data_IF_456646381222
#
_entry.id   IF_456646381222
#
_cell.length_a   1.000
_cell.length_b   1.000
_cell.length_c   1.000
_cell.angle_alpha   90.00
_cell.angle_beta   90.00
_cell.angle_gamma   90.00
#
_symmetry.space_group_name_H-M   'P 1'
#
loop_
_entity.id
_entity.type
_entity.pdbx_description
1 polymer ?
#
# COMPACT_ATOMS: atom_id res chain seq x y z
N UNK A 1 14.08 3.99 -2.96
CA UNK A 1 12.97 4.70 -2.91
C UNK A 1 12.52 5.06 -1.60
N UNK A 2 11.61 4.42 -1.02
CA UNK A 2 11.55 3.81 0.29
C UNK A 2 12.72 4.07 1.69
N UNK A 3 14.00 3.78 1.41
CA UNK A 3 15.33 3.43 2.33
C UNK A 3 15.21 4.80 2.33
N UNK A 4 15.83 5.70 1.06
CA UNK A 4 15.80 7.18 0.94
C UNK A 4 15.43 7.89 2.08
N UNK A 5 13.75 8.23 1.65
CA UNK A 5 12.62 8.67 2.39
C UNK A 5 12.73 8.52 3.81
N UNK A 6 13.09 6.92 4.58
CA UNK A 6 13.60 7.29 5.73
C UNK A 6 14.20 7.81 5.90
N UNK A 7 15.51 7.79 5.47
CA UNK A 7 16.44 8.76 5.72
C UNK A 7 16.29 10.48 5.78
N UNK A 8 15.76 10.78 4.69
CA UNK A 8 15.40 12.26 4.63
C UNK A 8 14.08 12.54 5.61
N UNK A 9 13.13 11.78 6.09
CA UNK A 9 11.81 12.18 6.65
C UNK A 9 11.39 10.75 7.03
N UNK A 10 11.49 9.85 8.49
CA UNK A 10 11.07 8.87 8.87
C UNK A 10 9.79 8.72 8.37
N UNK A 11 8.79 9.45 9.02
CA UNK A 11 7.60 9.29 8.54
C UNK A 11 7.18 9.07 7.33
N UNK A 12 7.24 9.69 6.35
CA UNK A 12 7.35 9.70 4.79
C UNK A 12 7.87 8.44 4.61
N UNK A 13 8.84 7.92 4.88
CA UNK A 13 9.07 6.69 4.80
C UNK A 13 7.93 5.32 5.14
N UNK A 14 7.49 5.76 6.31
CA UNK A 14 6.81 4.97 6.95
C UNK A 14 5.69 5.22 6.31
N UNK A 15 4.43 5.58 5.86
CA UNK A 15 3.74 6.04 5.18
C UNK A 15 3.67 5.69 3.65
N UNK A 16 5.18 5.54 2.94
CA UNK A 16 5.64 5.28 1.90
C UNK A 16 5.50 3.51 1.58
N UNK A 17 6.23 2.76 2.86
CA UNK A 17 6.35 1.20 2.84
C UNK A 17 4.60 0.80 3.13
N UNK A 18 4.08 1.72 3.83
CA UNK A 18 2.51 1.18 4.00
C UNK A 18 1.97 0.92 3.12
N UNK A 19 2.19 1.92 2.13
CA UNK A 19 1.26 2.28 0.58
C UNK A 19 1.87 1.09 -0.22
N UNK A 20 3.13 0.77 0.16
CA UNK A 20 3.94 -0.24 -1.01
C UNK A 20 3.50 -1.83 -0.52
N UNK A 21 3.63 -2.15 0.47
CA UNK A 21 3.62 -3.61 1.39
C UNK A 21 1.84 -3.84 1.43
N UNK A 22 1.15 -3.23 1.44
CA UNK A 22 -0.68 -2.81 1.68
C UNK A 22 -1.29 -3.24 0.13
N UNK A 23 -0.58 -2.18 -0.94
CA UNK A 23 -1.00 -1.52 -1.85
C UNK A 23 -2.35 -0.96 -1.60
N UNK A 24 -1.80 -0.11 -1.29
CA UNK A 24 -3.28 0.91 -0.50
C UNK A 24 -3.01 2.69 -0.98
N UNK A 25 -3.69 3.33 -0.97
CA UNK A 25 -3.74 4.63 -0.99
C UNK A 25 -3.67 5.63 -0.35
N UNK A 26 -2.72 6.73 -0.87
CA UNK A 26 -2.48 7.25 0.29
C UNK A 26 -3.63 7.72 1.53
N UNK A 27 -4.73 8.15 1.31
CA UNK A 27 -5.15 8.35 2.33
C UNK A 27 -5.49 7.25 3.49
N UNK A 28 -5.35 5.82 2.57
CA UNK A 28 -5.71 4.95 3.90
C UNK A 28 -4.44 4.60 4.33
N UNK A 29 -3.28 4.70 3.93
CA UNK A 29 -1.85 4.75 4.78
C UNK A 29 -1.84 5.78 5.53
N UNK A 30 -2.31 7.44 5.35
CA UNK A 30 -2.73 8.03 6.63
C UNK A 30 -3.27 7.67 7.35
N UNK A 31 -4.35 6.97 7.18
CA UNK A 31 -5.61 6.57 8.46
C UNK A 31 -4.63 5.37 9.08
N UNK A 32 -4.16 4.71 8.35
CA UNK A 32 -3.22 3.57 9.40
C UNK A 32 -2.23 4.28 10.13
N UNK A 33 -1.60 4.99 9.56
CA UNK A 33 -0.64 5.45 10.52
C UNK A 33 -0.81 6.25 11.60
N UNK A 34 -2.22 6.93 11.36
CA UNK A 34 -2.52 7.64 12.47
C UNK A 34 -3.70 6.98 13.69
N UNK A 35 -4.07 5.52 13.30
CA UNK A 35 -4.76 4.96 14.14
C UNK A 35 -4.83 3.39 13.96
N UNK A 36 -3.15 2.87 14.69
CA UNK A 36 -3.16 1.24 13.97
C UNK A 36 -3.87 0.59 14.69
N UNK A 37 -4.13 0.93 15.72
CA UNK A 37 -4.75 0.05 17.15
C UNK A 37 -6.01 -0.41 16.35
N UNK A 38 -6.95 0.79 15.77
CA UNK A 38 -7.75 0.33 14.93
C UNK A 38 -8.13 -0.79 14.16
N UNK A 39 -7.43 -0.81 13.27
CA UNK A 39 -7.35 -1.86 12.31
C UNK A 39 -6.04 -3.40 12.18
N UNK A 40 -5.17 -3.23 13.37
CA UNK A 40 -4.19 -3.83 13.28
C UNK A 40 -4.95 -5.26 13.98
N UNK A 41 -5.03 -6.87 13.51
CA UNK A 41 -5.80 -7.44 14.54
C UNK A 41 -4.86 -8.65 14.03
N UNK A 42 -4.07 -9.52 14.97
CA UNK A 42 -2.92 -10.80 15.11
C UNK A 42 -2.37 -11.38 13.34
N UNK A 43 -1.54 -9.69 13.15
CA UNK A 43 -1.24 -10.15 12.37
C UNK A 43 -1.66 -9.53 10.62
N UNK A 44 -2.89 -9.35 11.03
CA UNK A 44 -3.17 -8.27 9.79
C UNK A 44 -4.14 -6.91 9.79
N UNK A 45 -4.23 -6.54 9.06
CA UNK A 45 -5.43 -5.82 8.40
C UNK A 45 -6.77 -5.76 8.37
N UNK A 46 -7.68 -5.45 9.28
CA UNK A 46 -9.39 -5.82 9.09
C UNK A 46 -9.73 -3.98 9.34
N UNK A 47 -10.87 -4.51 8.26
CA UNK A 47 -11.45 -3.35 8.15
C UNK A 47 -11.56 -2.03 7.54
N UNK A 48 -10.40 -1.99 6.81
CA UNK A 48 -9.91 -0.52 6.41
C UNK A 48 -10.98 -0.52 5.20
N UNK A 49 -10.98 0.71 5.09
CA UNK A 49 -11.95 1.37 4.47
C UNK A 49 -11.78 2.01 3.12
N UNK A 50 -11.81 1.67 1.65
CA UNK A 50 -11.23 2.39 0.79
C UNK A 50 -12.57 2.73 0.30
N UNK A 51 -11.84 3.66 -0.80
CA UNK A 51 -12.62 4.42 -1.93
C UNK A 51 -13.92 3.86 -2.01
N UNK A 52 -15.12 4.89 -1.91
CA UNK A 52 -16.34 4.67 -1.96
C UNK A 52 -16.72 3.81 -0.86
N UNK A 53 -16.51 4.04 0.16
CA UNK A 53 -16.69 3.36 1.32
C UNK A 53 -16.99 1.83 1.66
N UNK A 54 -15.92 0.97 0.44
CA UNK A 54 -15.44 -0.28 0.15
C UNK A 54 -14.33 -0.76 1.15
N UNK A 55 -14.85 -2.09 2.02
CA UNK A 55 -13.92 -2.47 2.95
C UNK A 55 -13.00 -3.57 1.99
N UNK A 56 -11.64 -3.69 2.37
CA UNK A 56 -10.69 -4.22 1.76
C UNK A 56 -11.39 -5.80 2.32
N UNK A 57 -10.68 -6.59 1.91
CA UNK A 57 -10.49 -8.10 2.38
C UNK A 57 -9.87 -7.81 3.60
N UNK A 58 -9.11 -8.47 4.62
CA UNK A 58 -8.34 -8.69 5.53
C UNK A 58 -6.80 -9.03 4.63
N UNK A 59 -5.56 -8.28 5.37
CA UNK A 59 -4.70 -7.98 4.03
C UNK A 59 -3.85 -8.59 5.57
N UNK A 60 -2.88 -9.74 5.23
CA UNK A 60 -1.37 -9.73 5.87
C UNK A 60 -0.39 -8.63 5.74
N UNK A 61 -0.03 -8.76 6.83
CA UNK A 61 1.03 -7.35 7.24
C UNK A 61 2.45 -8.03 8.01
N UNK A 62 3.32 -7.37 6.90
CA UNK A 62 4.54 -8.00 8.16
C UNK A 62 4.60 -7.89 9.17
N UNK A 63 5.54 -8.84 10.41
CA UNK A 63 5.89 -8.41 11.85
C UNK A 63 6.44 -6.49 11.85
N UNK A 64 7.66 -6.65 10.78
CA UNK A 64 8.51 -5.31 10.79
C UNK A 64 7.38 -4.00 10.50
N UNK A 65 6.78 -4.28 9.63
CA UNK A 65 5.83 -3.18 9.51
C UNK A 65 4.84 -2.45 10.59
N UNK A 66 4.30 -3.90 11.13
CA UNK A 66 3.54 -3.77 11.79
C UNK A 66 4.00 -3.62 13.28
N UNK A 67 5.50 -3.76 13.69
CA UNK A 67 6.17 -2.93 14.63
C UNK A 67 6.27 -1.55 14.32
N UNK A 68 6.45 -1.04 13.30
CA UNK A 68 7.13 -0.13 13.09
C UNK A 68 5.77 0.72 13.25
N UNK A 69 4.41 0.14 12.40
CA UNK A 69 3.62 1.31 13.14
C UNK A 69 2.46 1.18 14.47
N UNK A 70 3.23 0.40 15.33
CA UNK A 70 2.69 0.34 16.94
C UNK A 70 3.85 1.12 17.37
N UNK A 71 5.19 1.20 16.87
CA UNK A 71 6.05 2.11 17.49
C UNK A 71 6.37 3.10 17.00
N UNK A 72 5.54 3.67 16.28
CA UNK A 72 5.46 4.90 15.63
C UNK A 72 5.76 6.35 16.49
N UNK A 73 6.65 6.61 16.98
CA UNK A 73 7.07 8.17 17.38
C UNK A 73 6.59 9.53 16.99
N UNK A 74 6.70 9.53 16.06
CA UNK A 74 6.57 10.72 15.01
C UNK A 74 5.27 11.39 14.64
N UNK A 75 5.79 12.46 14.61
CA UNK A 75 3.97 13.37 14.78
C UNK A 75 3.68 13.28 12.97
N UNK A 76 2.76 12.83 12.57
CA UNK A 76 1.72 12.67 11.08
C UNK A 76 2.05 14.04 10.34
N UNK A 77 2.70 13.96 8.70
CA UNK A 77 2.20 15.29 8.23
C UNK A 77 1.66 15.01 7.18
N UNK A 78 1.45 16.16 7.01
CA UNK A 78 0.03 16.38 5.95
C UNK A 78 0.40 15.99 4.45
N UNK A 79 -0.25 15.69 3.44
CA UNK A 79 -0.30 15.67 2.29
C UNK A 79 0.32 15.88 1.45
N UNK A 80 0.50 17.16 1.69
CA UNK A 80 1.58 18.29 0.95
C UNK A 80 2.51 17.76 1.09
N UNK A 81 3.31 18.04 2.55
CA UNK A 81 4.61 17.72 2.81
C UNK A 81 5.23 16.09 2.37
N UNK A 82 3.72 15.59 2.53
CA UNK A 82 4.57 13.77 1.85
C UNK A 82 4.64 13.79 0.40
N UNK A 83 4.08 14.48 -0.52
CA UNK A 83 3.78 14.91 -1.56
C UNK A 83 5.22 15.45 -2.19
N UNK A 84 5.85 16.21 -1.18
CA UNK A 84 6.52 17.46 -1.35
C UNK A 84 8.22 16.09 -1.25
N UNK A 85 7.71 15.57 -0.35
CA UNK A 85 9.19 14.69 -0.24
C UNK A 85 9.40 13.41 -1.08
N UNK A 86 8.16 13.34 -2.32
CA UNK A 86 8.17 12.06 -2.86
C UNK A 86 8.58 12.84 -4.43
N UNK A 87 8.31 13.79 -4.68
CA UNK A 87 8.81 14.69 -5.62
C UNK A 87 10.09 14.30 -5.60
N UNK A 88 10.85 14.97 -4.97
CA UNK A 88 12.74 14.68 -4.99
C UNK A 88 13.23 13.51 -5.21
N UNK A 89 12.38 12.21 -5.32
CA UNK A 89 12.51 11.14 -6.56
C UNK A 89 11.63 11.26 -8.06
N UNK A 90 11.21 11.74 -7.78
CA UNK A 90 10.10 11.94 -8.84
C UNK A 90 9.55 10.83 -9.28
N UNK A 91 8.63 10.73 -8.16
CA UNK A 91 7.16 9.51 -7.83
C UNK A 91 5.84 10.79 -7.70
N UNK A 92 5.20 10.02 -7.28
CA UNK A 92 4.26 9.87 -6.72
C UNK A 92 3.62 9.28 -6.06
N UNK A 93 2.64 9.18 -4.70
CA UNK A 93 2.26 8.39 -3.89
C UNK A 93 1.32 7.09 -4.06
N UNK A 94 0.66 6.90 -5.80
CA UNK A 94 -0.03 5.67 -6.56
C UNK A 94 0.81 5.31 -7.03
N UNK A 95 1.82 6.01 -7.73
CA UNK A 95 3.33 4.82 -7.92
C UNK A 95 3.28 3.21 -7.12
N UNK A 96 3.49 3.83 -5.80
CA UNK A 96 3.39 2.72 -4.63
C UNK A 96 2.51 1.23 -5.42
N UNK A 97 1.30 1.67 -5.47
CA UNK A 97 0.33 1.61 -5.64
C UNK A 97 0.40 0.19 -6.85
N UNK A 98 0.94 0.93 -7.70
CA UNK A 98 1.05 0.34 -9.21
C UNK A 98 2.21 -0.64 -9.29
N UNK A 99 3.21 -0.15 -8.50
CA UNK A 99 4.71 -0.92 -8.44
C UNK A 99 4.22 -2.33 -7.50
N UNK A 100 3.60 -1.95 -6.29
CA UNK A 100 3.30 -3.30 -5.91
C UNK A 100 2.00 -4.00 -5.75
N UNK A 101 1.35 -3.59 -7.06
CA UNK A 101 0.24 -4.19 -7.72
C UNK A 101 0.65 -5.23 -8.88
N UNK A 102 1.59 -4.50 -9.49
CA UNK A 102 2.82 -5.54 -10.57
C UNK A 102 3.80 -6.34 -10.12
N UNK A 103 4.26 -6.25 -8.40
CA UNK A 103 5.23 -7.02 -8.06
C UNK A 103 4.56 -8.20 -7.74
N UNK A 104 3.39 -8.22 -7.20
CA UNK A 104 2.53 -8.86 -6.86
C UNK A 104 2.25 -9.86 -7.75
N UNK A 105 1.44 -9.29 -9.05
CA UNK A 105 1.17 -10.03 -9.96
C UNK A 105 2.56 -10.93 -10.38
N UNK A 106 3.80 -10.31 -10.88
CA UNK A 106 4.64 -11.05 -11.30
C UNK A 106 4.97 -12.73 -10.45
N UNK A 107 4.89 -12.26 -8.98
CA UNK A 107 5.37 -13.01 -7.67
C UNK A 107 4.51 -14.31 -7.61
N UNK A 108 2.81 -13.89 -8.16
CA UNK A 108 1.71 -15.24 -8.44
C UNK A 108 2.05 -15.56 -9.34
N UNK A 109 2.77 -15.38 -10.80
CA UNK A 109 3.02 -15.91 -11.94
C UNK A 109 4.13 -16.96 -11.78
N UNK A 110 4.59 -16.29 -10.91
CA UNK A 110 6.11 -17.10 -10.84
C UNK A 110 5.64 -18.42 -10.13
N UNK A 111 5.23 -18.52 -9.69
CA UNK A 111 4.67 -19.34 -8.19
C UNK A 111 3.54 -20.30 -8.85
N UNK A 112 3.43 -20.06 -10.42
CA UNK A 112 2.18 -20.90 -10.76
C UNK A 112 1.10 -20.77 -11.25
N UNK A 113 0.30 -19.57 -10.29
CA UNK A 113 -1.07 -19.28 -10.49
C UNK A 113 -1.47 -19.27 -12.26
N UNK A 114 -2.26 -18.89 -12.23
CA UNK A 114 -2.95 -18.81 -14.07
C UNK A 114 -2.94 -17.39 -13.90
N UNK A 115 -2.59 -16.66 -15.17
CA UNK A 115 -2.71 -14.66 -15.38
C UNK A 115 -4.21 -14.49 -14.93
N UNK A 116 -5.71 -15.37 -15.31
CA UNK A 116 -6.62 -15.14 -14.85
C UNK A 116 -6.88 -14.91 -13.25
N UNK A 117 -6.07 -15.82 -12.77
CA UNK A 117 -6.64 -16.27 -11.00
C UNK A 117 -5.74 -15.21 -10.35
N UNK A 118 -4.48 -14.84 -11.16
CA UNK A 118 -3.65 -14.14 -10.65
C UNK A 118 -4.06 -12.21 -10.52
N UNK A 119 -4.97 -12.31 -12.09
CA UNK A 119 -5.64 -10.94 -11.50
C UNK A 119 -6.92 -10.92 -11.20
N UNK A 120 -7.33 -11.84 -11.14
CA UNK A 120 -8.62 -12.17 -9.81
C UNK A 120 -7.81 -11.40 -8.19
N UNK A 121 -7.14 -12.29 -8.03
CA UNK A 121 -6.69 -11.93 -6.86
C UNK A 121 -6.04 -10.26 -6.67
N UNK A 122 -5.45 -9.81 -7.09
CA UNK A 122 -4.78 -8.64 -7.28
C UNK A 122 -5.91 -7.81 -7.15
N UNK A 123 -7.17 -7.70 -8.39
CA UNK A 123 -8.31 -7.09 -8.13
C UNK A 123 -8.99 -7.08 -6.87
N UNK A 124 -8.66 -7.93 -5.72
CA UNK A 124 -9.28 -8.07 -4.34
C UNK A 124 -8.48 -7.52 -3.47
N UNK A 125 -6.81 -7.73 -3.57
CA UNK A 125 -6.58 -6.99 -3.02
C UNK A 125 -5.84 -5.55 -2.96
N UNK A 126 -6.67 -4.92 -4.45
CA UNK A 126 -6.77 -3.67 -4.63
C UNK A 126 -8.26 -3.22 -4.28
N UNK A 127 -8.81 -3.64 -4.12
CA UNK A 127 -10.29 -3.45 -3.56
C UNK A 127 -10.85 -2.78 -4.80
N UNK A 128 -10.53 -3.81 -5.88
CA UNK A 128 -11.08 -3.04 -7.08
C UNK A 128 -12.40 -3.85 -7.44
N UNK A 129 -13.63 -3.03 -7.61
CA UNK A 129 -14.84 -3.70 -8.34
C UNK A 129 -14.83 -4.82 -9.42
N UNK A 130 -13.50 -4.33 -10.42
CA UNK A 130 -13.92 -4.93 -11.92
C UNK A 130 -12.67 -5.03 -12.02
N UNK A 131 -12.06 -6.00 -12.97
CA UNK A 131 -10.75 -6.81 -13.64
C UNK A 131 -10.09 -5.76 -14.32
N UNK A 132 -10.98 -5.03 -15.64
CA UNK A 132 -10.84 -3.83 -16.26
C UNK A 132 -10.18 -2.85 -15.45
N UNK A 133 -9.84 -2.41 -14.40
CA UNK A 133 -9.70 -1.36 -13.58
C UNK A 133 -7.69 -1.98 -13.10
N UNK A 134 -7.56 -3.12 -12.52
CA UNK A 134 -6.30 -4.09 -12.34
C UNK A 134 -5.71 -3.90 -13.59
N UNK A 135 -6.18 -4.76 -14.50
CA UNK A 135 -5.49 -4.37 -15.63
C UNK A 135 -5.14 -3.26 -16.15
N UNK A 136 -5.45 -1.88 -15.83
CA UNK A 136 -4.93 -0.68 -16.24
C UNK A 136 -4.11 -0.50 -15.27
N UNK A 137 -3.66 -0.54 -13.81
CA UNK A 137 -2.90 -0.64 -12.86
C UNK A 137 -1.69 -1.73 -13.33
N UNK A 138 -2.07 -2.81 -13.88
CA UNK A 138 -0.81 -3.34 -14.56
C UNK A 138 -0.50 -3.08 -15.73
N UNK A 139 -0.95 -2.48 -16.95
CA UNK A 139 -0.57 -1.84 -17.68
C UNK A 139 0.75 -0.68 -17.45
N UNK A 140 0.00 -0.25 -16.19
CA UNK A 140 0.53 1.69 -15.83
C UNK A 140 2.03 1.45 -15.87
N UNK A 141 2.44 0.20 -15.50
CA UNK A 141 3.77 -0.02 -14.84
C UNK A 141 4.53 -0.64 -15.49
N UNK A 142 4.35 -0.66 -16.80
CA UNK A 142 5.20 -1.61 -17.61
C UNK A 142 6.44 -0.69 -18.20
#
# INVERSE_FOLDING_TARGET
>A
VIKNLYADRAISGLIAQTQYELSIRQSEAFELVKNPNKYLDNGYIVDLVGKGNHKYMAKEISFELEQKLLNNSYDLIDKSTYHSDLKNYNISSHDFRFTSARDRFEEKIKSGISEKEAKLQISQELNHKREAITDYYLKRTE
#
